data_IF_609810864088
#
_entry.id   IF_609810864088
#
_cell.length_a   1.000
_cell.length_b   1.000
_cell.length_c   1.000
_cell.angle_alpha   90.00
_cell.angle_beta   90.00
_cell.angle_gamma   90.00
#
_symmetry.space_group_name_H-M   'P 1'
#
loop_
_entity.id
_entity.type
_entity.pdbx_description
1 polymer ?
#
# COMPACT_ATOMS: atom_id res chain seq x y z
N UNK A 1 61.52 -42.65 -0.78
CA UNK A 1 59.91 -42.35 -1.14
C UNK A 1 59.41 -43.55 -1.00
N UNK A 2 58.70 -43.14 0.84
CA UNK A 2 57.56 -43.85 1.10
C UNK A 2 56.24 -43.85 0.51
N UNK A 3 55.81 -44.98 -0.12
CA UNK A 3 54.23 -45.02 -0.25
C UNK A 3 53.69 -45.43 1.12
N UNK A 4 53.10 -44.32 1.15
CA UNK A 4 52.11 -44.08 2.14
C UNK A 4 50.66 -45.32 2.32
N UNK A 5 50.17 -46.06 3.18
CA UNK A 5 49.39 -47.66 3.17
C UNK A 5 48.05 -46.99 2.31
N UNK A 6 47.61 -47.80 1.20
CA UNK A 6 46.53 -47.37 0.93
C UNK A 6 45.30 -47.22 1.81
N UNK A 7 44.99 -47.86 2.53
CA UNK A 7 43.74 -47.38 3.22
C UNK A 7 43.80 -45.74 3.77
N UNK A 8 44.86 -45.49 3.82
CA UNK A 8 44.83 -43.73 4.51
C UNK A 8 44.03 -42.77 3.12
N UNK A 9 44.17 -43.04 2.12
CA UNK A 9 43.92 -42.87 0.69
C UNK A 9 42.36 -42.35 0.28
N UNK A 10 41.87 -43.88 0.32
CA UNK A 10 40.12 -43.96 0.63
C UNK A 10 39.37 -43.08 1.55
N UNK A 11 39.94 -43.46 3.16
CA UNK A 11 39.23 -42.60 4.11
C UNK A 11 39.39 -41.01 3.75
N UNK A 12 40.48 -40.44 3.09
CA UNK A 12 40.47 -38.87 3.00
C UNK A 12 39.63 -38.60 1.44
N UNK A 13 39.63 -39.76 0.23
CA UNK A 13 38.73 -39.56 -0.26
C UNK A 13 37.44 -39.61 -0.05
N UNK A 14 37.06 -40.38 0.78
CA UNK A 14 34.93 -40.46 1.42
C UNK A 14 35.34 -38.80 2.72
N UNK A 15 36.36 -38.69 3.42
CA UNK A 15 35.80 -37.55 4.09
C UNK A 15 35.83 -36.04 3.15
N UNK A 16 36.60 -36.66 2.41
CA UNK A 16 36.38 -35.13 0.88
C UNK A 16 35.03 -34.86 0.30
N UNK A 17 34.75 -36.46 -0.28
CA UNK A 17 33.51 -36.21 -0.31
C UNK A 17 31.85 -36.10 0.31
N UNK A 18 32.05 -36.61 1.37
CA UNK A 18 30.95 -36.26 2.56
C UNK A 18 31.32 -34.99 2.76
N UNK A 19 32.04 -33.95 3.13
CA UNK A 19 32.77 -32.85 3.08
C UNK A 19 32.08 -31.94 2.12
N UNK A 20 32.25 -32.49 0.67
CA UNK A 20 31.46 -31.77 -0.25
C UNK A 20 29.91 -32.20 -0.58
N UNK A 21 29.30 -32.82 0.07
CA UNK A 21 28.17 -33.44 0.29
C UNK A 21 27.50 -32.34 1.23
N UNK A 22 27.76 -32.61 2.27
CA UNK A 22 27.36 -31.43 2.95
C UNK A 22 27.75 -30.01 3.25
N UNK A 23 28.61 -29.24 2.01
CA UNK A 23 28.65 -28.26 1.65
C UNK A 23 28.20 -28.08 0.77
N UNK A 24 27.32 -28.58 -0.06
CA UNK A 24 26.36 -28.42 -0.97
C UNK A 24 25.13 -28.88 -0.64
N UNK A 25 24.97 -29.54 0.15
CA UNK A 25 23.20 -29.48 1.09
C UNK A 25 23.50 -28.06 1.65
N UNK A 26 24.16 -27.65 2.39
CA UNK A 26 24.35 -26.36 3.07
C UNK A 26 23.78 -25.22 2.07
N UNK A 27 24.60 -25.56 0.65
CA UNK A 27 24.60 -24.37 -0.19
C UNK A 27 23.03 -24.20 -0.66
N UNK A 28 22.36 -26.05 -0.69
CA UNK A 28 20.99 -26.27 -1.82
C UNK A 28 20.14 -25.31 -0.51
N UNK A 29 20.36 -25.55 1.24
CA UNK A 29 19.66 -24.90 1.92
C UNK A 29 19.48 -23.87 2.11
N UNK A 30 20.76 -23.17 1.87
CA UNK A 30 20.50 -21.69 1.88
C UNK A 30 20.24 -20.75 0.71
N UNK A 31 20.16 -21.53 -0.49
CA UNK A 31 19.31 -21.43 -1.71
C UNK A 31 17.88 -21.67 -1.51
N UNK A 32 17.21 -22.71 -0.95
CA UNK A 32 16.28 -22.72 -0.56
C UNK A 32 15.26 -21.90 0.25
N UNK A 33 16.34 -21.30 0.95
CA UNK A 33 15.88 -20.75 2.36
C UNK A 33 15.57 -19.32 1.58
N UNK A 34 16.29 -18.78 0.50
CA UNK A 34 16.07 -17.52 -0.46
C UNK A 34 15.18 -17.47 -1.26
N UNK A 35 14.94 -18.81 -1.55
CA UNK A 35 13.53 -18.93 -2.78
C UNK A 35 11.96 -18.91 -2.05
N UNK A 36 12.13 -19.61 -0.49
CA UNK A 36 11.13 -19.84 0.10
C UNK A 36 10.79 -17.81 0.40
N UNK A 37 11.82 -17.22 1.12
CA UNK A 37 11.99 -15.84 1.24
C UNK A 37 11.55 -14.76 0.06
N UNK A 38 12.07 -15.29 -0.91
CA UNK A 38 11.29 -14.77 -2.58
C UNK A 38 9.80 -15.00 -3.03
N UNK A 39 9.52 -16.39 -2.28
CA UNK A 39 8.24 -16.69 -3.33
C UNK A 39 7.14 -15.69 -1.72
N UNK A 40 7.74 -15.97 -0.07
CA UNK A 40 7.09 -15.23 0.68
C UNK A 40 6.35 -13.84 -0.04
N UNK A 41 7.54 -12.88 -0.38
CA UNK A 41 7.68 -11.73 -0.57
C UNK A 41 6.42 -11.65 -1.85
N UNK A 42 6.53 -12.55 -2.79
CA UNK A 42 5.45 -12.35 -3.97
C UNK A 42 4.47 -12.30 -3.31
N UNK A 43 3.66 -13.56 -2.58
CA UNK A 43 3.10 -14.04 -2.28
C UNK A 43 1.85 -12.63 -1.11
N UNK A 44 2.69 -12.35 -0.24
CA UNK A 44 2.35 -11.02 0.07
C UNK A 44 2.00 -9.94 -0.47
N UNK A 45 3.25 -9.83 -1.66
CA UNK A 45 2.84 -8.66 -2.52
C UNK A 45 1.81 -8.90 -3.14
N UNK A 46 1.27 -10.04 -3.80
CA UNK A 46 0.23 -10.33 -4.38
C UNK A 46 -1.30 -10.11 -4.06
N UNK A 47 -0.72 -10.46 -2.70
CA UNK A 47 -2.33 -10.23 -1.48
C UNK A 47 -3.03 -8.81 -1.71
N UNK A 48 -1.67 -7.95 -1.58
CA UNK A 48 -2.02 -6.61 -1.38
C UNK A 48 -2.48 -5.83 -2.52
N UNK A 49 -1.66 -6.39 -3.30
CA UNK A 49 -2.14 -6.01 -5.04
C UNK A 49 -3.60 -6.75 -5.47
N UNK A 50 -4.17 -7.65 -5.33
CA UNK A 50 -5.09 -8.53 -5.54
C UNK A 50 -6.12 -7.58 -4.93
N UNK A 51 -6.00 -7.42 -3.58
CA UNK A 51 -6.94 -6.55 -3.28
C UNK A 51 -7.27 -4.81 -3.02
N UNK A 52 -6.25 -4.19 -3.66
CA UNK A 52 -5.95 -3.08 -4.68
C UNK A 52 -6.98 -3.06 -5.71
N UNK A 53 -6.43 -4.48 -6.58
CA UNK A 53 -7.16 -4.81 -7.81
C UNK A 53 -8.91 -4.68 -7.86
N UNK A 54 -8.68 -5.52 -6.36
CA UNK A 54 -10.52 -6.07 -6.36
C UNK A 54 -11.06 -4.24 -6.18
N UNK A 55 -10.39 -4.06 -5.16
CA UNK A 55 -11.26 -2.43 -4.91
C UNK A 55 -10.87 -1.72 -6.16
N UNK A 56 -10.31 -1.16 -6.99
CA UNK A 56 -10.11 -0.39 -8.36
C UNK A 56 -11.27 -1.13 -9.25
N UNK A 57 -11.47 -2.14 -8.92
CA UNK A 57 -12.72 -2.94 -10.21
C UNK A 57 -13.80 -2.58 -9.45
N UNK A 58 -13.87 -2.88 -8.29
CA UNK A 58 -15.44 -1.72 -7.96
C UNK A 58 -15.48 -0.78 -7.80
N UNK A 59 -14.51 0.24 -7.64
CA UNK A 59 -14.27 1.25 -8.54
C UNK A 59 -14.68 2.02 -9.72
N UNK A 60 -14.14 0.96 -10.48
CA UNK A 60 -14.04 0.70 -12.00
C UNK A 60 -15.85 0.49 -12.56
N UNK A 61 -16.28 -0.24 -11.84
CA UNK A 61 -17.81 -0.45 -11.32
C UNK A 61 -18.91 0.60 -11.50
N UNK A 62 -18.49 1.64 -10.36
CA UNK A 62 -18.83 2.44 -9.70
C UNK A 62 -19.07 3.43 -10.57
N UNK A 63 -17.86 3.32 -11.31
CA UNK A 63 -17.27 4.65 -12.65
C UNK A 63 -17.88 4.78 -13.87
N UNK A 64 -18.91 3.59 -14.09
CA UNK A 64 -19.79 3.70 -15.09
C UNK A 64 -20.96 3.96 -14.37
N UNK A 65 -21.82 3.64 -13.24
CA UNK A 65 -22.75 4.59 -12.66
C UNK A 65 -22.50 6.22 -12.55
N UNK A 66 -21.31 6.71 -11.59
CA UNK A 66 -20.56 8.17 -11.98
C UNK A 66 -21.35 8.66 -13.22
N UNK A 67 -20.43 8.30 -14.39
CA UNK A 67 -20.56 8.51 -15.46
C UNK A 67 -21.91 8.62 -15.95
N UNK A 68 -22.91 8.19 -15.77
CA UNK A 68 -23.93 7.93 -16.26
C UNK A 68 -24.69 9.22 -15.33
N UNK A 69 -24.28 9.15 -14.12
CA UNK A 69 -25.16 10.43 -13.21
C UNK A 69 -24.72 12.12 -13.99
N UNK A 70 -23.08 11.91 -14.06
CA UNK A 70 -22.37 12.75 -14.50
C UNK A 70 -23.11 13.36 -15.42
N UNK A 71 -23.36 12.34 -16.43
CA UNK A 71 -23.88 13.19 -18.06
C UNK A 71 -25.29 13.93 -17.63
N UNK A 72 -25.85 12.90 -17.25
CA UNK A 72 -27.27 13.55 -16.47
C UNK A 72 -27.45 14.66 -15.84
N UNK A 73 -26.50 15.12 -15.07
CA UNK A 73 -25.83 16.23 -14.35
C UNK A 73 -25.43 17.35 -15.41
N UNK A 74 -24.73 16.92 -16.36
CA UNK A 74 -23.96 18.26 -17.56
C UNK A 74 -25.46 18.46 -18.32
N UNK A 75 -26.27 17.48 -18.51
CA UNK A 75 -27.35 17.71 -19.68
C UNK A 75 -28.29 18.87 -18.68
N UNK A 76 -28.97 18.23 -17.04
CA UNK A 76 -29.62 18.86 -16.33
C UNK A 76 -28.55 20.48 -16.22
N UNK A 77 -27.72 20.82 -16.20
CA UNK A 77 -26.88 22.29 -16.13
C UNK A 77 -26.99 22.77 -17.10
N UNK A 78 -26.86 21.98 -18.50
CA UNK A 78 -27.31 23.39 -19.96
C UNK A 78 -29.17 23.55 -20.09
N UNK A 79 -29.62 22.59 -19.40
CA UNK A 79 -31.47 22.73 -19.95
C UNK A 79 -31.68 24.01 -18.63
N UNK A 80 -31.01 24.78 -17.85
CA UNK A 80 -31.25 25.80 -16.91
C UNK A 80 -31.30 27.10 -17.80
N UNK A 81 -31.80 27.53 -18.30
CA UNK A 81 -32.18 28.97 -18.45
C UNK A 81 -32.19 30.58 -17.80
N UNK A 82 -32.77 30.23 -16.49
CA UNK A 82 -32.99 30.61 -15.80
C UNK A 82 -31.41 31.55 -14.84
N UNK A 83 -31.34 32.79 -15.30
CA UNK A 83 -30.25 33.34 -14.43
C UNK A 83 -29.71 33.11 -12.98
N UNK A 84 -31.14 33.36 -12.28
CA UNK A 84 -31.36 33.49 -10.88
C UNK A 84 -30.81 32.05 -10.26
N UNK A 85 -31.90 31.02 -11.13
CA UNK A 85 -31.49 29.46 -10.73
C UNK A 85 -30.18 28.97 -11.08
N UNK A 86 -29.22 29.90 -11.86
CA UNK A 86 -28.15 29.42 -12.54
C UNK A 86 -27.10 29.72 -11.10
N UNK A 87 -27.54 31.18 -10.56
CA UNK A 87 -26.65 31.51 -9.70
C UNK A 87 -26.60 30.71 -8.40
N UNK A 88 -27.88 30.32 -7.69
CA UNK A 88 -28.37 29.78 -6.70
C UNK A 88 -27.41 28.18 -6.70
N UNK A 89 -27.55 27.43 -7.83
CA UNK A 89 -27.12 26.15 -8.16
C UNK A 89 -25.17 26.24 -8.05
N UNK A 90 -25.10 27.00 -8.32
CA UNK A 90 -23.21 27.43 -8.82
C UNK A 90 -22.58 27.73 -7.14
N UNK A 91 -23.85 28.91 -6.66
CA UNK A 91 -22.87 29.21 -5.51
C UNK A 91 -22.89 27.64 -4.04
N UNK A 92 -23.85 26.99 -4.02
CA UNK A 92 -24.16 25.66 -3.67
C UNK A 92 -22.75 24.71 -4.16
N UNK A 93 -22.65 24.54 -5.54
CA UNK A 93 -21.64 24.08 -5.59
C UNK A 93 -20.02 24.28 -5.68
N UNK A 94 -19.88 25.46 -5.77
CA UNK A 94 -18.79 26.42 -5.27
C UNK A 94 -18.61 26.22 -3.62
N UNK A 95 -19.69 26.36 -2.48
CA UNK A 95 -19.69 25.85 -1.15
C UNK A 95 -18.96 24.39 -1.40
N UNK A 96 -19.83 23.18 -1.58
CA UNK A 96 -19.42 22.34 -1.66
C UNK A 96 -18.19 21.84 -2.36
N UNK A 97 -17.12 22.61 -3.35
CA UNK A 97 -16.09 22.24 -3.81
C UNK A 97 -15.38 22.69 -2.49
N UNK A 98 -15.45 23.83 -2.06
CA UNK A 98 -14.35 23.86 -0.63
C UNK A 98 -14.53 23.35 0.40
N UNK A 99 -15.61 22.69 1.02
CA UNK A 99 -15.68 21.74 1.87
C UNK A 99 -14.98 20.37 1.10
N UNK A 100 -15.03 19.91 0.19
CA UNK A 100 -14.32 18.65 -0.49
C UNK A 100 -13.27 18.71 -0.36
N UNK A 101 -12.28 20.00 -1.15
CA UNK A 101 -11.04 20.40 -0.77
C UNK A 101 -10.45 20.81 0.44
N UNK A 102 -11.36 20.75 1.16
CA UNK A 102 -10.49 21.04 2.68
C UNK A 102 -10.42 19.23 3.15
N UNK A 103 -11.45 18.47 3.19
CA UNK A 103 -11.69 17.05 3.48
C UNK A 103 -10.32 16.24 2.75
N UNK A 104 -10.15 16.81 1.41
CA UNK A 104 -9.31 15.59 0.45
C UNK A 104 -7.88 15.97 1.16
N UNK A 105 -7.88 17.74 1.81
CA UNK A 105 -6.69 17.80 2.31
C UNK A 105 -6.45 16.83 3.64
N UNK A 106 -7.97 17.34 4.54
CA UNK A 106 -7.29 16.30 6.26
C UNK A 106 -7.14 15.16 5.47
N UNK A 107 -7.69 14.43 4.73
CA UNK A 107 -7.12 12.76 4.46
C UNK A 107 -6.01 12.84 4.45
N UNK A 108 -5.53 13.24 2.84
CA UNK A 108 -3.74 13.84 2.70
C UNK A 108 -3.08 13.84 4.17
N UNK A 109 -3.43 14.50 4.85
CA UNK A 109 -2.42 15.18 5.85
C UNK A 109 -3.13 13.84 7.11
N UNK A 110 -3.45 13.19 7.13
CA UNK A 110 -3.91 12.33 8.18
C UNK A 110 -3.06 11.14 7.42
N UNK A 111 -3.00 10.99 6.18
CA UNK A 111 -2.46 9.97 5.89
C UNK A 111 -0.70 9.73 6.11
N UNK A 112 -0.25 11.41 5.21
CA UNK A 112 0.97 11.57 6.22
C UNK A 112 1.69 11.37 7.11
N UNK A 113 0.84 11.67 8.25
CA UNK A 113 0.98 11.48 9.90
C UNK A 113 1.17 9.87 9.82
N UNK A 114 0.46 8.91 9.52
CA UNK A 114 -0.37 7.52 10.13
C UNK A 114 1.27 7.42 9.00
N UNK A 115 1.61 7.53 8.14
CA UNK A 115 2.73 6.89 7.09
C UNK A 115 4.41 7.17 7.99
N UNK A 116 4.25 8.50 8.75
CA UNK A 116 5.24 8.86 9.58
C UNK A 116 5.56 8.07 11.26
N UNK A 117 4.74 7.28 11.29
CA UNK A 117 4.33 6.62 12.69
C UNK A 117 5.93 5.26 12.67
N UNK A 118 5.52 4.89 11.38
CA UNK A 118 7.10 3.89 11.88
C UNK A 118 8.34 4.02 11.03
N UNK A 119 8.54 5.44 10.34
CA UNK A 119 9.61 6.31 10.28
C UNK A 119 10.49 6.66 11.62
N UNK A 120 9.81 7.34 12.05
CA UNK A 120 9.74 7.83 13.61
C UNK A 120 10.68 6.72 14.08
N UNK A 121 10.86 5.55 14.29
CA UNK A 121 11.59 4.96 15.48
C UNK A 121 13.03 5.08 14.69
N UNK A 122 13.50 4.33 13.49
CA UNK A 122 14.56 4.75 13.10
C UNK A 122 15.71 6.10 12.69
N UNK A 123 14.56 7.05 12.63
CA UNK A 123 14.84 8.65 12.84
C UNK A 123 15.29 8.92 14.46
N UNK A 124 14.61 8.52 15.75
CA UNK A 124 14.42 8.31 16.68
C UNK A 124 16.03 7.89 17.06
N UNK A 125 16.35 6.50 16.40
CA UNK A 125 17.73 5.76 16.71
C UNK A 125 18.87 6.36 16.13
N UNK A 126 18.46 7.74 14.91
CA UNK A 126 19.85 8.22 14.06
C UNK A 126 20.13 9.44 14.90
N UNK A 127 19.04 9.91 15.82
CA UNK A 127 19.11 11.29 16.36
C UNK A 127 19.92 11.03 17.84
N UNK A 128 19.05 10.41 18.54
CA UNK A 128 19.15 9.73 19.80
C UNK A 128 19.29 8.12 19.99
N UNK A 129 20.79 7.74 19.75
CA UNK A 129 20.72 6.30 20.04
C UNK A 129 20.91 6.03 21.46
N UNK A 130 20.13 5.27 21.86
CA UNK A 130 19.95 4.44 22.89
C UNK A 130 20.99 3.27 22.92
N UNK A 131 21.62 2.83 24.20
CA UNK A 131 22.33 1.85 24.35
C UNK A 131 21.27 0.94 24.83
N UNK A 132 20.65 0.58 24.83
CA UNK A 132 19.47 -0.21 25.44
C UNK A 132 18.94 -0.43 24.02
N UNK A 133 18.64 -1.66 23.43
CA UNK A 133 18.23 -1.76 22.18
C UNK A 133 16.42 -1.93 22.08
N UNK A 134 15.47 -1.82 23.56
CA UNK A 134 14.40 -1.80 23.81
C UNK A 134 13.42 -1.37 22.51
N UNK A 135 13.76 -0.31 21.39
CA UNK A 135 12.77 -0.03 19.97
C UNK A 135 12.55 -1.07 19.34
N UNK A 136 11.68 -1.76 19.45
CA UNK A 136 11.75 -2.54 18.32
C UNK A 136 11.10 -2.06 17.26
N UNK A 137 11.34 -2.48 15.60
CA UNK A 137 11.40 -2.07 14.49
C UNK A 137 9.60 -2.26 14.05
N UNK A 138 8.73 -1.60 14.94
CA UNK A 138 7.44 -1.98 14.63
C UNK A 138 6.57 -1.64 13.03
N UNK A 139 6.07 -2.32 12.44
CA UNK A 139 6.02 -1.93 11.24
C UNK A 139 4.16 -1.24 11.78
N UNK A 140 3.90 -0.38 11.45
CA UNK A 140 2.30 -0.07 11.54
C UNK A 140 1.06 -0.66 11.87
N UNK A 141 1.43 -1.84 10.79
CA UNK A 141 0.62 -2.66 11.02
C UNK A 141 0.79 -3.87 11.03
N UNK A 142 1.04 -5.15 12.36
CA UNK A 142 1.00 -6.40 12.25
C UNK A 142 0.71 -7.13 11.07
N UNK A 143 1.01 -7.29 10.07
CA UNK A 143 0.45 -8.23 9.08
C UNK A 143 2.00 -9.61 9.03
N UNK A 144 1.04 -10.43 9.19
CA UNK A 144 1.80 -11.85 9.71
C UNK A 144 2.71 -12.53 8.60
N UNK A 145 4.03 -11.71 7.74
CA UNK A 145 4.02 -12.15 6.66
C UNK A 145 4.49 -13.58 6.58
N UNK A 146 5.07 -14.03 7.85
CA UNK A 146 5.54 -15.55 7.95
C UNK A 146 6.76 -15.35 7.69
N UNK A 147 7.56 -13.81 7.59
CA UNK A 147 9.36 -13.85 7.43
C UNK A 147 9.42 -12.36 8.84
N UNK A 148 10.90 -12.97 8.48
CA UNK A 148 11.31 -12.34 9.75
C UNK A 148 11.60 -10.83 9.64
N UNK A 149 10.41 -9.66 10.53
CA UNK A 149 10.55 -8.58 10.00
C UNK A 149 11.47 -7.34 10.29
N UNK A 150 12.43 -7.91 10.96
CA UNK A 150 14.15 -7.09 11.31
C UNK A 150 14.56 -7.27 9.77
N UNK A 151 14.63 -8.28 9.36
CA UNK A 151 15.50 -8.51 7.78
C UNK A 151 15.27 -7.39 6.95
N UNK A 152 13.63 -7.65 6.78
CA UNK A 152 13.28 -6.93 5.46
C UNK A 152 12.19 -5.86 5.40
N UNK A 153 12.42 -5.24 6.38
CA UNK A 153 11.80 -4.11 6.98
C UNK A 153 11.77 -3.07 6.19
N UNK A 154 12.61 -2.88 5.64
CA UNK A 154 12.47 -1.62 4.30
C UNK A 154 11.72 -1.97 3.17
N UNK A 155 11.31 -2.31 2.55
CA UNK A 155 11.03 -3.63 1.68
C UNK A 155 9.45 -3.40 2.36
N UNK A 156 9.13 -4.11 3.05
CA UNK A 156 7.60 -4.04 3.55
C UNK A 156 6.88 -2.69 3.48
N UNK A 157 7.94 -1.83 4.33
CA UNK A 157 7.89 -0.41 4.51
C UNK A 157 7.64 0.54 3.42
N UNK A 158 7.70 0.40 1.97
CA UNK A 158 7.98 0.58 1.15
C UNK A 158 6.73 0.03 0.44
N UNK A 159 6.48 -1.13 0.21
CA UNK A 159 5.28 -1.90 -0.11
C UNK A 159 4.24 -1.40 0.52
N UNK A 160 3.86 -0.91 1.72
CA UNK A 160 3.02 -0.32 2.41
C UNK A 160 2.82 0.60 2.70
N UNK A 161 3.53 1.56 2.04
CA UNK A 161 3.66 2.91 1.42
C UNK A 161 3.00 2.84 0.47
N UNK A 162 3.42 2.60 -0.58
CA UNK A 162 2.79 3.20 -2.17
C UNK A 162 1.13 2.20 -2.07
N UNK A 163 1.15 0.99 -1.48
CA UNK A 163 -0.41 0.38 -1.11
C UNK A 163 -1.35 1.38 -0.38
N UNK A 164 -0.66 1.59 0.51
CA UNK A 164 -1.55 2.66 1.25
C UNK A 164 -1.75 4.20 0.66
N UNK A 165 -1.07 4.76 0.06
CA UNK A 165 -1.40 5.48 -0.42
C UNK A 165 -2.23 5.67 -2.00
N UNK A 166 -2.63 4.07 -2.78
CA UNK A 166 -3.21 4.14 -3.91
C UNK A 166 -4.62 3.89 -3.11
N UNK A 167 -4.74 2.84 -1.84
CA UNK A 167 -6.33 3.35 -1.49
C UNK A 167 -6.42 4.15 -1.08
N UNK A 168 -6.27 5.02 -0.23
CA UNK A 168 -6.99 6.30 -0.02
C UNK A 168 -7.22 6.81 -0.82
N UNK A 169 -6.12 7.16 -2.02
CA UNK A 169 -6.34 8.26 -3.38
C UNK A 169 -7.55 7.78 -3.84
N UNK A 170 -7.93 6.35 -3.88
CA UNK A 170 -9.18 5.92 -4.32
C UNK A 170 -10.23 6.09 -3.54
N UNK A 171 -10.60 5.99 -2.23
CA UNK A 171 -11.24 6.23 -1.49
C UNK A 171 -11.74 7.53 -1.39
N UNK A 172 -10.59 8.86 -1.28
CA UNK A 172 -10.87 9.89 -1.34
C UNK A 172 -11.61 10.90 -2.85
N UNK A 173 -11.19 9.87 -3.87
CA UNK A 173 -11.70 10.30 -4.91
C UNK A 173 -13.43 9.53 -5.20
N UNK A 174 -13.81 8.81 -4.46
CA UNK A 174 -15.59 8.49 -4.15
C UNK A 174 -15.89 9.33 -3.45
N UNK A 175 -15.34 9.61 -2.28
CA UNK A 175 -15.98 10.65 -1.55
C UNK A 175 -15.86 11.45 -1.91
N UNK A 176 -15.27 12.15 -2.79
CA UNK A 176 -15.34 13.65 -2.89
C UNK A 176 -16.19 13.58 -4.17
N UNK A 177 -16.21 12.28 -5.22
CA UNK A 177 -17.46 12.22 -6.45
C UNK A 177 -18.49 12.29 -5.54
N UNK A 178 -18.80 11.63 -4.60
CA UNK A 178 -20.25 11.77 -3.76
C UNK A 178 -20.56 13.00 -3.34
N UNK A 179 -20.07 13.67 -2.38
CA UNK A 179 -20.01 14.89 -1.80
C UNK A 179 -20.47 16.07 -3.05
N UNK A 180 -19.60 16.05 -3.87
CA UNK A 180 -19.96 16.91 -4.95
C UNK A 180 -21.25 16.49 -5.81
N UNK A 181 -21.61 15.25 -5.12
CA UNK A 181 -23.01 15.04 -6.32
C UNK A 181 -24.49 15.80 -4.99
N UNK A 182 -23.80 15.44 -3.68
CA UNK A 182 -24.76 15.61 -2.42
C UNK A 182 -25.01 17.28 -2.80
N UNK A 183 -23.77 18.23 -2.82
CA UNK A 183 -24.18 19.56 -3.16
C UNK A 183 -24.78 19.55 -4.31
N UNK A 184 -24.53 19.19 -5.45
CA UNK A 184 -25.38 19.77 -6.87
C UNK A 184 -27.27 19.51 -6.15
N UNK A 185 -27.58 18.27 -5.38
CA UNK A 185 -28.51 18.08 -5.01
C UNK A 185 -29.14 19.10 -4.40
N UNK A 186 -28.81 19.52 -3.03
CA UNK A 186 -28.67 20.55 -2.08
C UNK A 186 -29.40 21.86 -2.97
N UNK A 187 -28.12 22.35 -4.16
CA UNK A 187 -28.15 23.61 -4.95
C UNK A 187 -30.05 23.05 -5.55
N UNK A 188 -30.18 21.95 -6.57
CA UNK A 188 -31.30 21.70 -6.67
C UNK A 188 -32.68 21.86 -5.22
N UNK A 189 -32.86 21.23 -4.63
CA UNK A 189 -33.86 21.71 -3.39
C UNK A 189 -33.82 23.12 -2.92
N UNK A 190 -32.44 23.96 -2.75
CA UNK A 190 -32.62 25.33 -3.14
C UNK A 190 -33.60 26.07 -3.73
N UNK A 191 -33.73 25.93 -5.31
CA UNK A 191 -34.51 25.98 -6.04
C UNK A 191 -35.90 25.91 -6.01
N UNK A 192 -36.53 24.75 -5.31
CA UNK A 192 -37.51 24.29 -5.42
C UNK A 192 -38.37 24.52 -3.92
N UNK A 193 -37.28 25.43 -3.74
CA UNK A 193 -38.22 26.44 -2.39
C UNK A 193 -38.51 28.17 -2.90
#
# INVERSE_FOLDING_TARGET
MGRLPLPSLYILFFTHLKYKRERLGGIALEALSLIDKSTVHLRSSCAIIKLQCSRVRSELSSSKLFKSIYAKIADHWSMIDDAEELEIVSKNMEQGYGVVKIYSLYCIIGMGCFLAMPITYPLLDYVIPMENKTRTMGEPAYVEYGLDPEKYYYPLMIQGFFGGLGCISVFVAFDASYMMLTNYVIGLFALAK
#
